data_IF_692757460531
#
_entry.id   IF_692757460531
#
_cell.length_a   1.000
_cell.length_b   1.000
_cell.length_c   1.000
_cell.angle_alpha   90.00
_cell.angle_beta   90.00
_cell.angle_gamma   90.00
#
_symmetry.space_group_name_H-M   'P 1'
#
loop_
_entity.id
_entity.type
_entity.pdbx_description
1 polymer ?
#
# COMPACT_ATOMS: atom_id res chain seq x y z
N UNK A 1 3.46 29.34 73.84
CA UNK A 1 4.19 29.57 72.56
C UNK A 1 4.95 28.82 71.87
N UNK A 2 5.39 27.31 71.44
CA UNK A 2 6.22 26.48 70.72
C UNK A 2 5.82 26.61 69.33
N UNK A 3 7.06 26.92 68.54
CA UNK A 3 7.11 26.60 67.54
C UNK A 3 6.81 25.45 66.70
N UNK A 4 5.66 25.38 65.91
CA UNK A 4 5.71 24.19 64.97
C UNK A 4 6.56 24.22 63.46
N UNK A 5 7.12 23.46 63.36
CA UNK A 5 8.30 23.02 62.44
C UNK A 5 7.88 21.98 61.67
N UNK A 6 7.59 22.88 60.26
CA UNK A 6 7.28 22.57 59.17
C UNK A 6 8.26 21.56 58.20
N UNK A 7 7.55 20.79 57.83
CA UNK A 7 8.83 19.30 56.87
C UNK A 7 9.03 20.06 55.77
N UNK A 8 10.19 20.23 55.27
CA UNK A 8 11.24 20.66 54.07
C UNK A 8 11.32 19.77 53.38
N UNK A 9 10.46 19.73 52.27
CA UNK A 9 9.98 18.57 51.19
C UNK A 9 11.66 18.60 50.14
N UNK A 10 12.30 17.44 50.33
CA UNK A 10 12.86 17.43 49.14
C UNK A 10 12.93 17.28 47.82
N UNK A 11 12.64 18.05 47.06
CA UNK A 11 13.02 18.12 45.53
C UNK A 11 14.47 17.77 45.03
N UNK A 12 13.31 16.78 44.16
CA UNK A 12 14.56 15.81 43.15
C UNK A 12 14.81 16.66 42.30
N UNK A 13 15.67 16.19 41.30
CA UNK A 13 16.07 17.16 40.13
C UNK A 13 15.34 16.70 39.22
N UNK A 14 14.66 17.53 37.89
CA UNK A 14 14.10 16.85 36.78
C UNK A 14 15.08 16.18 36.06
N UNK A 15 13.89 14.73 35.70
CA UNK A 15 14.79 14.03 34.20
C UNK A 15 14.93 14.90 33.43
N UNK A 16 15.82 15.00 32.54
CA UNK A 16 16.26 15.55 31.55
C UNK A 16 15.52 14.92 30.51
N UNK A 17 14.03 15.59 30.00
CA UNK A 17 12.91 15.24 29.60
C UNK A 17 14.00 15.53 27.86
N UNK A 18 14.43 14.34 27.26
CA UNK A 18 14.53 14.48 25.72
C UNK A 18 13.98 15.02 24.79
N UNK A 19 13.59 15.76 24.30
CA UNK A 19 13.03 16.75 23.58
C UNK A 19 12.92 16.29 21.96
N UNK A 20 12.06 15.13 21.83
CA UNK A 20 11.87 14.42 20.45
C UNK A 20 12.07 15.51 19.68
N UNK A 21 12.81 15.96 18.91
CA UNK A 21 12.70 17.03 17.39
C UNK A 21 12.56 15.83 16.90
N UNK A 22 10.81 15.84 16.22
CA UNK A 22 10.94 15.17 15.25
C UNK A 22 11.72 15.63 13.65
N UNK A 23 12.61 14.61 12.97
CA UNK A 23 13.09 14.96 11.95
C UNK A 23 11.78 14.97 11.09
N UNK A 24 12.03 15.48 9.56
CA UNK A 24 10.40 15.40 8.65
C UNK A 24 10.84 14.04 8.26
N UNK A 25 9.99 13.93 8.42
CA UNK A 25 9.90 11.95 8.16
C UNK A 25 9.69 11.80 6.86
N UNK A 26 10.94 11.41 6.11
CA UNK A 26 11.06 11.05 4.36
C UNK A 26 10.43 9.55 4.93
N UNK A 27 9.14 9.49 3.99
CA UNK A 27 8.14 8.62 3.95
C UNK A 27 8.99 7.19 3.86
N UNK A 28 8.82 6.38 5.27
CA UNK A 28 9.17 4.85 5.21
C UNK A 28 9.49 3.59 3.78
N UNK A 29 7.98 4.37 3.26
CA UNK A 29 7.99 3.19 1.91
C UNK A 29 7.46 4.77 1.48
N UNK A 30 8.29 4.90 -0.21
CA UNK A 30 7.63 5.64 -0.69
C UNK A 30 6.38 5.61 -2.16
N UNK A 31 5.98 3.95 -2.15
CA UNK A 31 5.56 3.25 -2.78
C UNK A 31 4.91 2.11 -2.02
N UNK A 32 3.53 1.37 -2.09
CA UNK A 32 3.16 -0.11 -2.26
C UNK A 32 2.50 0.08 -3.21
N UNK A 33 2.91 -1.20 -4.40
CA UNK A 33 2.32 -1.46 -5.58
C UNK A 33 1.65 -2.53 -5.21
N UNK A 34 0.67 -2.90 -5.65
CA UNK A 34 -0.28 -4.07 -6.04
C UNK A 34 -1.01 -4.40 -7.14
N UNK A 35 -0.59 -5.59 -7.38
CA UNK A 35 -0.93 -6.52 -8.82
C UNK A 35 -1.70 -7.80 -8.67
N UNK A 36 -3.14 -8.00 -8.55
CA UNK A 36 -3.46 -9.38 -8.64
C UNK A 36 -4.68 -9.80 -9.30
N UNK A 37 -5.39 -10.51 -8.58
CA UNK A 37 -7.02 -10.50 -9.43
C UNK A 37 -8.04 -10.04 -8.06
N UNK A 38 -9.40 -10.69 -8.02
CA UNK A 38 -10.81 -10.12 -7.06
C UNK A 38 -9.83 -9.70 -5.60
N UNK A 39 -8.64 -10.04 -5.27
CA UNK A 39 -8.40 -10.52 -3.94
C UNK A 39 -7.69 -8.87 -3.66
N UNK A 40 -7.61 -7.84 -4.57
CA UNK A 40 -6.77 -7.13 -4.71
C UNK A 40 -7.74 -5.54 -5.91
N UNK A 41 -8.69 -5.98 -6.12
CA UNK A 41 -9.41 -5.08 -7.11
C UNK A 41 -10.04 -4.06 -6.30
N UNK A 42 -9.59 -2.95 -6.28
CA UNK A 42 -10.14 -1.72 -5.43
C UNK A 42 -11.40 -1.47 -6.19
N UNK A 43 -12.14 -2.20 -7.50
CA UNK A 43 -13.25 -2.02 -8.09
C UNK A 43 -12.85 -1.42 -9.23
N UNK A 44 -11.98 -1.65 -10.08
CA UNK A 44 -11.41 -0.72 -11.68
C UNK A 44 -11.98 -2.02 -12.31
N UNK A 45 -12.45 -3.37 -12.08
CA UNK A 45 -13.63 -3.69 -13.03
C UNK A 45 -14.99 -3.52 -13.27
N UNK A 46 -15.23 -2.65 -12.48
CA UNK A 46 -16.92 -1.71 -12.87
C UNK A 46 -16.59 -0.89 -13.61
N UNK A 47 -15.37 -0.43 -14.39
CA UNK A 47 -15.22 0.11 -15.18
C UNK A 47 -14.72 -0.47 -16.89
N UNK A 48 -14.65 -2.09 -16.64
CA UNK A 48 -14.17 -2.56 -17.71
C UNK A 48 -14.99 -3.47 -18.19
N UNK A 49 -15.53 -3.53 -19.17
CA UNK A 49 -16.57 -4.81 -20.66
C UNK A 49 -16.73 -6.33 -20.03
N UNK A 50 -16.34 -6.39 -18.77
CA UNK A 50 -16.36 -7.96 -17.77
C UNK A 50 -18.15 -8.04 -17.41
N UNK A 51 -17.92 -9.16 -17.31
CA UNK A 51 -19.05 -9.97 -16.47
C UNK A 51 -18.61 -9.89 -14.87
N UNK A 52 -17.27 -10.08 -13.72
CA UNK A 52 -16.49 -10.12 -13.02
C UNK A 52 -16.90 -8.58 -12.49
N UNK A 53 -17.94 -8.03 -11.65
CA UNK A 53 -18.18 -7.01 -10.95
C UNK A 53 -18.92 -7.36 -9.49
N UNK A 54 -18.21 -6.72 -8.69
CA UNK A 54 -18.81 -6.79 -7.46
C UNK A 54 -19.29 -5.42 -6.65
N UNK A 55 -20.12 -4.37 -7.84
CA UNK A 55 -20.86 -3.62 -7.99
C UNK A 55 -22.40 -3.85 -7.04
N UNK A 56 -22.89 -4.88 -6.37
CA UNK A 56 -23.45 -5.05 -5.98
C UNK A 56 -23.84 -6.14 -4.94
N UNK A 57 -24.93 -6.10 -3.66
CA UNK A 57 -24.84 -6.92 -2.64
C UNK A 57 -24.24 -8.19 -2.20
N UNK A 58 -23.78 -9.10 -2.20
CA UNK A 58 -23.23 -8.85 -0.40
C UNK A 58 -22.27 -7.63 -0.14
N UNK A 59 -21.35 -7.06 -1.37
CA UNK A 59 -20.40 -7.03 -1.62
C UNK A 59 -20.28 -5.14 -0.74
N UNK A 60 -19.52 -4.49 0.09
CA UNK A 60 -18.84 -3.70 0.27
C UNK A 60 -19.61 -3.66 1.82
N UNK A 61 -20.77 -4.72 2.37
CA UNK A 61 -21.78 -4.63 3.63
C UNK A 61 -20.70 -4.28 4.78
N UNK A 62 -20.17 -4.56 5.19
CA UNK A 62 -18.56 -3.97 5.97
C UNK A 62 -17.83 -2.99 5.95
N UNK A 63 -18.01 -2.24 4.53
CA UNK A 63 -17.10 -1.18 4.22
C UNK A 63 -17.48 0.04 5.19
N UNK A 64 -17.21 1.55 5.00
CA UNK A 64 -17.29 2.20 6.07
C UNK A 64 -18.83 2.76 5.55
N UNK A 65 -18.57 2.48 4.50
CA UNK A 65 -19.99 3.32 3.71
C UNK A 65 -21.25 2.44 3.72
N UNK A 66 -20.70 1.04 3.93
CA UNK A 66 -22.01 -0.21 3.64
C UNK A 66 -22.73 -0.24 2.38
N UNK A 67 -21.39 0.45 1.42
CA UNK A 67 -22.22 -0.02 0.03
C UNK A 67 -21.43 -0.95 -1.13
N UNK A 68 -21.72 -1.48 -1.94
CA UNK A 68 -20.51 -2.18 -2.94
C UNK A 68 -19.63 -1.10 -3.40
N UNK A 69 -18.27 -1.18 -3.39
CA UNK A 69 -17.42 -0.47 -4.16
C UNK A 69 -16.64 -0.90 -5.25
N UNK A 70 -16.94 -2.06 -5.65
CA UNK A 70 -16.38 -2.82 -6.60
C UNK A 70 -15.37 -3.96 -6.00
N UNK A 71 -14.86 -3.93 -4.67
CA UNK A 71 -14.23 -4.93 -4.10
C UNK A 71 -14.84 -5.89 -4.12
N UNK A 72 -14.19 -7.23 -4.55
CA UNK A 72 -14.74 -8.37 -4.30
C UNK A 72 -14.52 -8.94 -2.69
N UNK A 73 -14.86 -8.13 -2.08
CA UNK A 73 -15.05 -8.63 -0.77
C UNK A 73 -16.28 -7.70 0.25
N UNK A 74 -16.45 -8.21 1.63
CA UNK A 74 -17.66 -7.56 2.25
C UNK A 74 -17.26 -5.85 2.75
N UNK A 75 -16.00 -5.60 2.98
CA UNK A 75 -14.99 -4.62 3.49
C UNK A 75 -13.94 -3.77 2.78
N UNK A 76 -12.56 -3.91 3.44
CA UNK A 76 -11.66 -3.40 3.02
C UNK A 76 -10.58 -4.44 2.13
N UNK A 77 -9.83 -4.04 1.37
CA UNK A 77 -8.51 -5.13 0.67
C UNK A 77 -7.49 -4.69 1.26
N UNK A 78 -6.43 -5.45 0.87
CA UNK A 78 -5.22 -5.56 1.35
C UNK A 78 -4.19 -4.11 1.00
N UNK A 79 -4.80 -3.68 -0.06
CA UNK A 79 -4.38 -2.28 -1.63
C UNK A 79 -4.77 -1.28 -0.20
N UNK A 80 -5.65 -1.16 0.50
CA UNK A 80 -6.77 -0.03 1.08
C UNK A 80 -5.40 0.39 2.05
N UNK A 81 -4.24 -0.23 2.59
CA UNK A 81 -3.54 -0.34 3.89
C UNK A 81 -2.48 0.77 3.29
N UNK A 82 -1.81 1.11 1.94
CA UNK A 82 -0.46 1.45 2.17
C UNK A 82 -0.12 1.95 0.79
N UNK A 83 0.83 3.54 0.41
CA UNK A 83 1.10 4.43 -0.05
C UNK A 83 1.83 4.40 -1.52
N UNK A 84 0.75 4.59 -2.12
CA UNK A 84 1.03 4.58 -3.59
C UNK A 84 0.01 6.35 -4.46
N UNK A 85 0.17 7.32 -5.05
CA UNK A 85 -0.79 8.59 -5.06
C UNK A 85 -1.52 8.37 -5.91
N UNK A 86 -0.82 7.68 -6.83
CA UNK A 86 -2.05 7.45 -8.14
C UNK A 86 -2.42 5.46 -8.18
N UNK A 87 -3.70 5.35 -7.48
CA UNK A 87 -4.05 3.89 -7.74
C UNK A 87 -5.22 3.57 -8.71
N UNK A 88 -5.67 4.89 -8.97
CA UNK A 88 -6.84 4.55 -9.69
C UNK A 88 -6.70 4.90 -11.22
N UNK A 89 -6.11 5.94 -11.75
CA UNK A 89 -5.66 5.95 -13.34
C UNK A 89 -4.51 5.30 -13.65
N UNK A 90 -4.23 4.23 -14.90
CA UNK A 90 -3.29 3.99 -15.12
C UNK A 90 -2.22 4.87 -16.29
N UNK A 91 -0.86 4.83 -16.14
CA UNK A 91 0.22 5.44 -16.38
C UNK A 91 -0.03 5.81 -18.61
N UNK A 92 -0.18 4.33 -19.46
CA UNK A 92 -0.47 4.44 -20.09
C UNK A 92 -1.51 3.90 -21.02
N UNK A 93 -2.36 4.46 -21.85
CA UNK A 93 -3.77 4.07 -21.92
C UNK A 93 -4.79 5.19 -22.36
N UNK A 94 -6.09 4.74 -23.00
CA UNK A 94 -6.97 5.59 -23.28
C UNK A 94 -8.60 5.14 -22.90
N UNK A 95 -9.09 6.24 -22.66
CA UNK A 95 -10.53 5.96 -22.50
C UNK A 95 -10.37 6.25 -20.60
N UNK A 96 -11.27 6.26 -19.91
CA UNK A 96 -11.65 6.60 -18.54
C UNK A 96 -10.85 5.67 -17.50
N UNK A 97 -10.17 6.18 -16.73
CA UNK A 97 -8.81 5.85 -16.05
C UNK A 97 -7.59 5.05 -16.59
N UNK A 98 -7.51 5.29 -18.08
CA UNK A 98 -6.70 4.74 -18.82
C UNK A 98 -6.97 3.50 -19.20
N UNK A 99 -8.18 2.76 -18.64
CA UNK A 99 -8.37 1.53 -18.47
C UNK A 99 -9.26 0.90 -19.98
N UNK A 100 -9.65 1.53 -20.71
CA UNK A 100 -10.38 1.34 -22.16
C UNK A 100 -9.09 0.32 -23.30
N UNK A 101 -8.27 1.15 -23.44
CA UNK A 101 -7.42 0.58 -24.40
C UNK A 101 -5.72 0.39 -23.93
N UNK A 102 -5.17 -0.54 -23.96
CA UNK A 102 -4.01 -0.73 -23.75
C UNK A 102 -2.87 -0.12 -23.95
N UNK A 103 -1.97 0.05 -23.94
CA UNK A 103 -0.45 1.03 -23.71
C UNK A 103 -0.57 0.86 -25.86
N UNK A 104 -0.62 1.61 -26.58
CA UNK A 104 -0.38 1.35 -28.11
C UNK A 104 0.58 2.18 -28.59
N UNK A 105 1.06 2.81 -27.96
CA UNK A 105 1.95 4.28 -28.72
C UNK A 105 2.75 5.37 -26.86
N UNK A 106 4.72 5.46 -27.45
CA UNK A 106 5.02 6.21 -26.43
C UNK A 106 4.05 7.37 -26.02
N UNK A 107 3.58 8.37 -26.86
CA UNK A 107 2.80 9.45 -26.50
C UNK A 107 1.29 9.46 -25.57
N UNK A 108 0.56 8.13 -25.05
CA UNK A 108 -0.63 7.64 -24.60
C UNK A 108 0.54 7.87 -23.04
N UNK A 109 1.88 7.47 -22.96
CA UNK A 109 2.23 7.24 -21.50
C UNK A 109 2.25 8.83 -20.53
N UNK A 110 2.05 8.21 -19.16
CA UNK A 110 2.35 9.81 -18.24
C UNK A 110 3.82 9.70 -18.17
N UNK A 111 3.71 10.98 -17.59
CA UNK A 111 5.89 11.82 -17.32
C UNK A 111 6.23 10.76 -16.29
N UNK A 112 5.53 10.22 -15.52
CA UNK A 112 5.87 9.95 -14.30
C UNK A 112 4.99 8.55 -14.02
N UNK A 113 5.74 7.47 -14.43
CA UNK A 113 4.81 6.35 -13.96
C UNK A 113 5.22 5.79 -12.66
N UNK A 114 6.84 6.33 -12.14
CA UNK A 114 7.10 6.21 -10.71
C UNK A 114 5.69 6.22 -9.29
N UNK A 115 5.08 6.98 -9.50
CA UNK A 115 3.81 7.40 -9.11
C UNK A 115 2.80 6.72 -9.15
N UNK A 116 2.50 5.85 -10.20
CA UNK A 116 1.31 5.35 -10.65
C UNK A 116 1.41 3.42 -10.55
N UNK A 117 0.63 2.94 -9.44
CA UNK A 117 0.58 1.20 -9.59
C UNK A 117 0.47 0.75 -10.95
N UNK A 118 -0.68 1.56 -11.97
CA UNK A 118 -0.76 0.76 -13.03
C UNK A 118 -0.16 0.97 -13.96
N UNK A 119 0.54 0.59 -15.14
CA UNK A 119 1.36 0.83 -16.91
C UNK A 119 0.04 0.82 -17.56
N UNK A 120 -0.51 -0.01 -17.87
CA UNK A 120 -1.77 -0.28 -18.38
C UNK A 120 -2.87 -0.75 -17.79
N UNK A 121 -4.44 -0.95 -18.57
CA UNK A 121 -5.32 -1.95 -17.90
C UNK A 121 -4.37 -3.30 -17.59
N UNK A 122 -3.56 -4.10 -17.83
CA UNK A 122 -3.19 -5.17 -17.39
C UNK A 122 -1.96 -5.31 -16.53
N UNK A 123 -1.31 -4.32 -16.67
CA UNK A 123 0.21 -4.24 -16.59
C UNK A 123 0.95 -3.47 -15.42
N UNK A 124 1.18 -3.71 -14.23
CA UNK A 124 2.19 -2.66 -13.52
C UNK A 124 3.16 -1.76 -13.95
N UNK A 125 3.62 -0.81 -13.28
CA UNK A 125 4.50 0.39 -13.78
C UNK A 125 6.10 -0.67 -13.38
N UNK A 126 7.06 -0.67 -13.77
CA UNK A 126 8.51 -1.21 -13.19
C UNK A 126 8.63 -1.16 -12.03
N UNK A 127 8.51 -0.09 -11.36
CA UNK A 127 8.82 0.19 -9.80
C UNK A 127 8.03 -0.65 -9.04
N UNK A 128 6.43 -1.09 -9.01
CA UNK A 128 5.47 -2.45 -8.86
C UNK A 128 6.54 -3.80 -9.14
N UNK A 129 7.26 -3.92 -10.06
CA UNK A 129 7.74 -4.63 -10.43
C UNK A 129 9.37 -4.86 -9.55
N UNK A 130 9.67 -4.21 -9.19
CA UNK A 130 11.01 -3.70 -8.19
C UNK A 130 10.57 -4.24 -6.96
N UNK A 131 9.67 -3.61 -6.34
CA UNK A 131 8.83 -4.35 -5.32
C UNK A 131 8.59 -5.88 -4.70
N UNK A 132 7.77 -6.17 -5.90
CA UNK A 132 7.57 -7.79 -5.92
C UNK A 132 8.74 -8.77 -5.60
N UNK A 133 9.54 -7.89 -6.99
CA UNK A 133 11.12 -8.60 -6.88
C UNK A 133 12.20 -8.72 -5.38
N UNK A 134 11.60 -7.29 -4.98
CA UNK A 134 12.56 -7.41 -3.48
C UNK A 134 11.45 -8.14 -2.22
N UNK A 135 10.21 -8.44 -2.58
CA UNK A 135 9.70 -9.34 -1.69
C UNK A 135 9.66 -10.45 -1.80
N UNK A 136 9.83 -11.54 -3.50
CA UNK A 136 9.87 -12.33 -3.42
C UNK A 136 11.73 -13.47 -2.97
N UNK A 137 12.27 -11.98 -3.23
CA UNK A 137 13.61 -12.59 -3.19
C UNK A 137 14.06 -12.57 -1.74
N UNK A 138 13.68 -11.79 -0.60
CA UNK A 138 13.97 -11.44 0.39
C UNK A 138 13.16 -11.52 1.30
N UNK A 139 12.17 -10.92 0.61
CA UNK A 139 10.75 -10.58 1.38
C UNK A 139 10.97 -9.33 2.57
N UNK A 140 11.95 -8.16 1.50
CA UNK A 140 12.06 -6.91 2.26
C UNK A 140 10.95 -6.14 2.70
N UNK A 141 9.70 -5.88 2.35
CA UNK A 141 8.82 -4.58 2.71
C UNK A 141 7.86 -6.28 3.44
N UNK A 142 7.51 -7.08 2.93
CA UNK A 142 6.58 -8.66 3.45
C UNK A 142 7.00 -9.26 2.98
N UNK A 143 6.50 -10.59 3.68
CA UNK A 143 6.19 -11.91 3.53
C UNK A 143 5.79 -12.24 2.74
N UNK A 144 5.91 -12.62 1.13
CA UNK A 144 4.92 -12.70 0.10
C UNK A 144 5.34 -14.47 -0.15
N UNK A 145 6.66 -15.10 0.23
CA UNK A 145 6.88 -16.36 0.11
C UNK A 145 6.45 -17.29 1.07
N UNK A 146 5.93 -18.46 1.08
CA UNK A 146 5.85 -19.06 2.28
C UNK A 146 6.33 -20.43 1.79
N UNK A 147 6.85 -21.85 2.34
CA UNK A 147 7.58 -21.48 3.43
C UNK A 147 9.01 -20.71 3.66
N UNK A 148 9.71 -20.22 2.67
CA UNK A 148 10.73 -19.66 2.54
C UNK A 148 10.50 -18.42 1.53
N UNK A 149 11.63 -17.60 1.58
CA UNK A 149 11.93 -16.69 0.40
C UNK A 149 12.92 -17.30 -0.62
N UNK A 150 12.83 -17.05 -2.13
CA UNK A 150 13.93 -17.49 -2.91
C UNK A 150 15.51 -17.16 -2.52
N UNK A 151 15.69 -16.22 -2.07
CA UNK A 151 17.50 -16.28 -1.69
C UNK A 151 17.61 -17.27 -0.35
N UNK A 152 16.41 -17.57 0.89
CA UNK A 152 16.93 -18.74 1.34
C UNK A 152 16.50 -19.87 0.56
N UNK A 153 16.18 -20.16 0.03
CA UNK A 153 15.72 -21.43 -0.91
C UNK A 153 17.70 -22.04 -1.69
N UNK A 154 17.76 -20.50 -2.44
CA UNK A 154 19.19 -20.56 -2.51
C UNK A 154 19.97 -21.02 -1.75
N UNK A 155 20.45 -20.21 -0.87
CA UNK A 155 21.11 -20.40 0.06
C UNK A 155 21.11 -21.93 0.98
N UNK A 156 19.80 -22.43 1.42
CA UNK A 156 19.90 -23.20 2.07
C UNK A 156 19.82 -24.79 1.06
N UNK A 157 19.86 -24.35 -0.51
CA UNK A 157 19.89 -25.88 -1.58
C UNK A 157 21.70 -25.92 -1.79
N UNK A 158 22.87 -25.08 -1.39
CA UNK A 158 24.11 -24.91 -1.44
C UNK A 158 24.60 -25.79 -0.49
N UNK A 159 24.04 -26.70 0.52
CA UNK A 159 24.29 -27.48 1.66
C UNK A 159 24.07 -28.51 1.49
#
# INVERSE_FOLDING_TARGET
MGPTLSPSSSSFPPTPTASIESNPTTPLVPALFVIGDSSVDCGTNNFLGTFARADRLPYGRDFDTHQPTGRFCNGRIPVDYHGFNETTDACCGLGEHKGFVMCLSPDMACNDASNHVWWDQFHPTDAVNAILADNVWNGLHTKMCYPINLRDMVVSSSY
#
